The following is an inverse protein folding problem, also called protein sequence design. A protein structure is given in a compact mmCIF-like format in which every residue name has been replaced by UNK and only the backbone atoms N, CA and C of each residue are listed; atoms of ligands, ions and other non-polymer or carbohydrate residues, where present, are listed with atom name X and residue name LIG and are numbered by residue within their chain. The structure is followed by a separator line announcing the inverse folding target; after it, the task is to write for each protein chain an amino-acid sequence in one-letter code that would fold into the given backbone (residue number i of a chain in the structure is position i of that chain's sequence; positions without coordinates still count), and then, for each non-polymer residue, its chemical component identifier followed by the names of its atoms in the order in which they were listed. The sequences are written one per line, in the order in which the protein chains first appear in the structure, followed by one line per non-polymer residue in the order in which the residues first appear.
data_IF_082702209606
#
_entry.id   IF_082702209606
#
_cell.length_a   1.000
_cell.length_b   1.000
_cell.length_c   1.000
_cell.angle_alpha   90.00
_cell.angle_beta   90.00
_cell.angle_gamma   90.00
#
_symmetry.space_group_name_H-M   'P 1'
#
loop_
_entity.id
_entity.type
_entity.pdbx_description
1 polymer ?
#
# COMPACT_ATOMS: atom_id res chain seq x y z
N UNK A 1 -10.67 4.91 8.71
CA UNK A 1 -10.60 6.28 7.69
C UNK A 1 -11.37 7.43 8.39
N UNK A 2 -12.74 6.86 8.50
CA UNK A 2 -14.19 8.11 8.74
C UNK A 2 -13.55 8.68 10.06
N UNK A 3 -13.65 8.14 10.98
CA UNK A 3 -13.55 8.48 12.41
C UNK A 3 -12.00 8.97 12.96
N UNK A 4 -10.62 9.33 11.57
CA UNK A 4 -9.74 10.13 11.80
C UNK A 4 -8.86 8.98 12.98
N UNK A 5 -8.85 8.08 12.86
CA UNK A 5 -8.03 6.92 13.80
C UNK A 5 -6.53 6.45 12.55
N UNK A 6 -5.91 6.85 13.32
CA UNK A 6 -4.38 6.54 12.74
C UNK A 6 -4.58 4.98 12.14
N UNK A 7 -4.11 4.69 10.85
CA UNK A 7 -4.31 3.49 10.36
C UNK A 7 -2.54 3.33 9.71
N UNK A 8 -2.10 2.12 9.66
CA UNK A 8 -1.13 1.50 9.41
C UNK A 8 -1.32 0.22 8.62
N UNK A 9 -1.65 -0.01 7.32
CA UNK A 9 -1.73 -1.21 6.49
C UNK A 9 -0.50 -1.96 6.03
N UNK A 10 -0.34 -3.28 6.37
CA UNK A 10 0.98 -4.06 5.60
C UNK A 10 0.03 -4.79 4.49
N UNK A 11 0.42 -5.16 3.92
CA UNK A 11 0.38 -6.53 2.52
C UNK A 11 -1.65 -6.23 2.34
N UNK A 12 -1.72 -7.55 3.09
CA UNK A 12 -3.09 -7.53 2.56
C UNK A 12 -4.13 -6.31 3.57
N UNK A 13 -3.38 -5.63 4.52
CA UNK A 13 -3.79 -4.24 4.75
C UNK A 13 -3.90 -3.01 3.97
N UNK A 14 -3.09 -3.11 3.09
CA UNK A 14 -3.15 -2.08 1.88
C UNK A 14 -4.20 -2.22 1.02
N UNK A 15 -4.04 -3.48 1.12
CA UNK A 15 -5.40 -4.35 -0.36
C UNK A 15 -6.61 -3.82 0.00
N UNK A 16 -6.96 -4.10 1.55
CA UNK A 16 -8.66 -3.85 2.21
C UNK A 16 -8.36 -2.13 2.27
N UNK A 17 -7.30 -1.50 2.19
CA UNK A 17 -7.69 0.06 2.30
C UNK A 17 -7.82 0.56 0.82
N UNK A 18 -7.37 0.12 -0.28
CA UNK A 18 -7.76 0.27 -1.41
C UNK A 18 -9.30 -0.29 -1.95
N UNK A 19 -9.76 -1.73 -1.18
CA UNK A 19 -11.09 -1.69 -1.68
C UNK A 19 -11.76 -0.81 -0.85
N UNK A 20 -12.01 -0.60 0.40
CA UNK A 20 -12.63 0.52 1.01
C UNK A 20 -12.81 1.39 0.28
N UNK A 21 -11.68 2.23 0.08
CA UNK A 21 -11.89 3.33 -0.39
C UNK A 21 -12.68 3.30 -2.00
N UNK A 22 -12.21 2.46 -2.87
CA UNK A 22 -12.87 2.09 -4.14
C UNK A 22 -14.24 1.99 -3.90
N UNK A 23 -15.17 1.56 -2.94
CA UNK A 23 -16.26 1.00 -2.63
C UNK A 23 -16.87 2.43 -1.98
N UNK A 24 -16.28 3.19 -1.20
CA UNK A 24 -17.10 4.15 -0.42
C UNK A 24 -16.85 5.42 -0.90
N UNK A 25 -15.46 5.39 -1.35
CA UNK A 25 -15.13 7.05 -1.56
C UNK A 25 -15.56 7.01 -3.11
N UNK A 26 -15.05 5.88 -4.00
CA UNK A 26 -15.02 6.45 -5.67
C UNK A 26 -16.37 6.14 -5.77
N UNK A 27 -17.26 5.16 -5.25
CA UNK A 27 -18.85 4.83 -5.63
C UNK A 27 -18.54 3.69 -6.65
N UNK A 28 -17.45 2.78 -6.61
CA UNK A 28 -17.50 1.33 -7.10
C UNK A 28 -18.22 0.25 -6.30
N UNK A 29 -19.33 -0.01 -6.27
CA UNK A 29 -20.18 -0.65 -5.58
C UNK A 29 -19.78 -2.35 -5.89
N UNK A 30 -19.09 -2.95 -4.81
CA UNK A 30 -18.96 -4.82 -5.57
C UNK A 30 -17.03 -4.63 -5.73
N UNK A 31 -16.24 -3.33 -5.75
CA UNK A 31 -14.88 -3.68 -5.65
C UNK A 31 -14.42 -4.84 -4.82
N UNK A 32 -13.53 -5.48 -5.54
CA UNK A 32 -13.05 -6.51 -4.52
C UNK A 32 -11.57 -6.91 -4.87
N UNK A 33 -10.91 -7.97 -4.18
CA UNK A 33 -9.36 -8.60 -4.87
C UNK A 33 -10.09 -9.87 -5.44
N UNK A 34 -9.49 -10.05 -6.82
CA UNK A 34 -9.57 -11.47 -6.85
C UNK A 34 -9.49 -12.69 -6.36
N UNK A 35 -8.72 -12.31 -5.66
CA UNK A 35 -8.41 -13.18 -4.16
C UNK A 35 -9.55 -13.66 -3.46
N UNK A 36 -10.70 -12.58 -3.15
CA UNK A 36 -11.41 -13.03 -2.31
C UNK A 36 -12.96 -13.06 -3.13
N UNK A 37 -12.89 -12.31 -4.34
CA UNK A 37 -14.38 -12.85 -4.68
C UNK A 37 -14.28 -12.20 -6.51
N UNK A 38 -13.44 -13.77 -6.91
CA UNK A 38 -13.30 -13.58 -8.85
C UNK A 38 -13.90 -13.24 -9.73
N UNK A 39 -15.29 -12.96 -8.71
CA UNK A 39 -16.46 -12.31 -10.20
C UNK A 39 -16.65 -11.23 -9.62
N UNK A 40 -15.81 -10.32 -9.10
CA UNK A 40 -15.84 -9.14 -8.50
C UNK A 40 -16.25 -8.06 -10.05
N UNK A 41 -17.15 -7.09 -10.26
CA UNK A 41 -17.60 -6.15 -11.28
C UNK A 41 -16.02 -5.13 -11.01
N UNK A 42 -15.30 -5.07 -9.74
CA UNK A 42 -14.35 -3.89 -9.97
C UNK A 42 -13.46 -4.35 -9.59
N UNK A 43 -12.94 -5.45 -9.93
CA UNK A 43 -11.01 -5.49 -9.81
C UNK A 43 -10.42 -5.06 -9.42
N UNK A 44 -10.13 -4.37 -8.07
CA UNK A 44 -9.15 -3.12 -8.16
C UNK A 44 -7.72 -3.64 -7.31
N UNK A 45 -8.15 -4.98 -6.91
CA UNK A 45 -6.59 -5.78 -6.38
C UNK A 45 -6.57 -7.03 -7.17
N UNK A 46 -5.74 -7.72 -8.06
CA UNK A 46 -5.61 -8.36 -8.85
C UNK A 46 -4.24 -9.23 -8.83
N UNK A 47 -3.88 -10.58 -9.64
CA UNK A 47 -2.95 -10.91 -9.87
C UNK A 47 -2.45 -9.90 -11.16
N UNK A 48 -0.67 -9.85 -11.32
CA UNK A 48 -0.40 -9.01 -12.28
C UNK A 48 -0.87 -9.51 -13.77
N UNK A 49 -1.16 -11.31 -13.56
CA UNK A 49 -1.11 -11.90 -15.05
C UNK A 49 -2.57 -11.68 -15.25
N UNK A 50 -3.52 -11.45 -14.62
CA UNK A 50 -5.04 -11.12 -14.46
C UNK A 50 -5.32 -9.87 -15.32
N UNK A 51 -4.32 -8.75 -15.61
CA UNK A 51 -4.33 -7.76 -16.34
C UNK A 51 -4.75 -8.00 -17.43
N UNK A 52 -5.40 -7.39 -18.16
CA UNK A 52 -5.81 -7.17 -19.76
C UNK A 52 -4.77 -5.86 -20.22
N UNK A 53 -3.97 -6.28 -21.45
CA UNK A 53 -3.94 -4.92 -21.90
C UNK A 53 -4.39 -3.89 -22.31
N UNK A 54 -4.03 -2.65 -22.95
CA UNK A 54 -4.74 -1.80 -23.75
C UNK A 54 -5.35 -2.13 -25.01
N UNK A 55 -5.42 -2.95 -25.71
CA UNK A 55 -5.91 -4.22 -26.70
C UNK A 55 -6.93 -4.96 -26.03
N UNK A 56 -7.46 -5.09 -25.30
CA UNK A 56 -8.35 -6.30 -24.41
C UNK A 56 -7.91 -7.54 -24.26
N UNK A 57 -6.25 -7.90 -24.85
CA UNK A 57 -5.66 -9.32 -24.24
C UNK A 57 -5.57 -9.44 -22.72
N UNK A 58 -6.44 -10.77 -22.91
CA UNK A 58 -5.92 -11.42 -21.22
C UNK A 58 -5.26 -11.98 -21.53
N UNK A 59 -3.66 -11.65 -20.59
CA UNK A 59 -2.42 -12.42 -20.55
C UNK A 59 -2.69 -14.03 -19.51
N UNK A 60 -4.21 -14.97 -20.03
CA UNK A 60 -4.40 -15.69 -19.20
C UNK A 60 -2.95 -17.04 -19.03
N UNK A 61 -2.12 -16.37 -17.74
CA UNK A 61 -1.29 -17.18 -17.31
C UNK A 61 -2.02 -17.83 -15.74
N UNK A 62 -2.33 -19.39 -16.50
CA UNK A 62 -2.94 -20.06 -15.52
C UNK A 62 -2.43 -20.39 -13.85
N UNK A 63 -3.63 -19.93 -12.89
CA UNK A 63 -2.95 -20.46 -11.53
C UNK A 63 -2.56 -21.90 -11.75
N UNK A 64 -3.00 -22.74 -11.99
CA UNK A 64 -2.80 -24.13 -11.82
C UNK A 64 -1.36 -24.69 -12.19
N UNK A 65 -0.57 -23.53 -12.88
CA UNK A 65 1.01 -23.83 -13.16
C UNK A 65 2.22 -23.04 -12.51
N UNK A 66 1.87 -22.39 -11.75
CA UNK A 66 2.81 -21.18 -11.22
C UNK A 66 3.00 -20.82 -10.09
N UNK A 67 3.73 -21.94 -8.93
CA UNK A 67 3.69 -21.79 -7.55
C UNK A 67 4.71 -20.64 -7.74
N UNK A 68 5.37 -20.19 -8.71
CA UNK A 68 6.74 -19.37 -8.17
C UNK A 68 6.41 -17.81 -9.08
N UNK A 69 6.10 -18.15 -10.02
CA UNK A 69 6.51 -16.54 -11.17
C UNK A 69 5.47 -15.73 -11.04
N UNK A 70 4.21 -15.63 -9.81
CA UNK A 70 3.36 -14.34 -9.68
C UNK A 70 4.06 -14.23 -8.14
N UNK A 71 4.95 -14.51 -7.14
CA UNK A 71 4.79 -14.28 -6.03
C UNK A 71 6.31 -13.45 -6.30
N UNK A 72 5.72 -12.12 -5.49
CA UNK A 72 6.95 -10.94 -5.08
C UNK A 72 7.47 -11.30 -3.89
N UNK A 73 8.32 -11.94 -3.96
CA UNK A 73 9.38 -12.37 -2.84
C UNK A 73 10.85 -12.10 -2.57
N UNK A 74 11.23 -11.06 -1.61
CA UNK A 74 12.77 -10.67 -0.95
C UNK A 74 12.38 -9.31 -1.21
N UNK A 75 13.78 -8.87 -0.66
CA UNK A 75 14.13 -7.46 -0.98
C UNK A 75 14.14 -6.93 -2.43
N UNK A 76 13.21 -5.95 -2.60
CA UNK A 76 12.92 -5.15 -3.42
C UNK A 76 13.22 -3.65 -3.44
N UNK A 77 13.25 -3.13 -4.32
CA UNK A 77 12.94 -1.35 -4.48
C UNK A 77 11.95 -0.87 -4.23
N UNK A 78 11.83 0.40 -3.60
CA UNK A 78 10.74 0.98 -3.99
C UNK A 78 11.04 2.67 -4.04
N UNK A 79 10.46 3.29 -5.15
CA UNK A 79 10.97 4.43 -5.10
C UNK A 79 9.77 5.43 -4.34
N UNK A 80 10.04 6.52 -4.06
CA UNK A 80 9.00 7.23 -2.70
C UNK A 80 8.62 8.76 -3.88
N UNK A 81 7.39 8.67 -3.92
CA UNK A 81 7.19 10.14 -4.21
C UNK A 81 7.41 11.13 -3.64
N UNK A 82 8.08 12.15 -4.30
CA UNK A 82 8.56 13.71 -3.41
C UNK A 82 7.14 14.07 -2.94
N UNK A 83 7.30 14.28 -1.56
CA UNK A 83 5.96 14.97 -0.60
C UNK A 83 5.27 13.90 -0.36
N UNK A 84 5.10 12.70 -0.45
CA UNK A 84 4.89 11.62 0.35
C UNK A 84 4.88 11.72 1.66
N UNK A 85 4.21 10.78 2.45
CA UNK A 85 4.56 10.32 3.77
C UNK A 85 5.30 9.47 3.86
N UNK A 86 5.01 8.88 2.66
CA UNK A 86 6.22 7.56 2.83
C UNK A 86 7.57 8.16 2.86
N UNK A 87 7.86 9.31 1.88
CA UNK A 87 9.07 9.90 1.84
C UNK A 87 9.60 10.93 2.69
N UNK A 88 8.59 11.17 3.67
CA UNK A 88 8.87 12.12 4.89
C UNK A 88 9.26 11.40 5.95
N UNK A 89 8.45 10.11 6.38
CA UNK A 89 8.92 9.37 7.50
C UNK A 89 10.50 8.43 6.67
N UNK A 90 10.96 7.74 6.11
CA UNK A 90 11.78 6.73 5.72
C UNK A 90 13.23 7.86 5.48
N UNK A 91 13.22 9.39 4.86
CA UNK A 91 13.93 10.59 4.58
C UNK A 91 14.72 10.21 3.27
N UNK A 92 14.39 9.04 2.38
CA UNK A 92 15.15 9.03 1.07
C UNK A 92 14.39 8.20 -0.09
N UNK A 93 14.74 8.89 -1.11
CA UNK A 93 13.99 8.52 -2.59
C UNK A 93 13.89 7.46 -2.59
N UNK A 94 14.81 6.38 -2.34
CA UNK A 94 14.48 4.88 -2.94
C UNK A 94 14.94 4.41 -1.42
N UNK A 95 13.88 3.16 -1.68
CA UNK A 95 14.10 2.15 -0.16
C UNK A 95 14.33 0.46 -0.65
N UNK A 96 14.41 -0.17 0.12
CA UNK A 96 14.67 -1.65 -0.09
C UNK A 96 13.84 -2.12 0.89
N UNK A 97 12.98 -3.04 0.63
CA UNK A 97 11.79 -3.48 1.37
C UNK A 97 11.44 -5.24 1.13
N UNK A 98 11.13 -5.81 2.38
CA UNK A 98 10.94 -7.38 1.89
C UNK A 98 9.22 -7.26 1.31
N UNK A 99 9.39 -8.16 0.58
CA UNK A 99 7.91 -8.53 -0.39
C UNK A 99 7.50 -10.28 0.13
N UNK A 100 6.11 -10.47 -0.24
CA UNK A 100 5.82 -11.51 0.34
C UNK A 100 4.23 -11.50 -0.21
N UNK A 101 4.01 -11.02 -1.44
CA UNK A 101 2.76 -11.03 -1.72
C UNK A 101 2.16 -11.57 -3.47
N UNK A 102 1.59 -11.69 -3.87
CA UNK A 102 1.29 -11.95 -5.01
C UNK A 102 -0.12 -10.97 -6.00
N UNK A 103 -0.71 -10.68 -4.84
CA UNK A 103 -1.86 -9.47 -5.78
C UNK A 103 -1.55 -8.00 -5.06
N UNK A 104 -1.72 -7.02 -6.40
CA UNK A 104 -1.07 -5.98 -6.87
C UNK A 104 -2.38 -4.77 -6.88
N UNK A 105 -2.57 -3.65 -6.80
CA UNK A 105 -3.29 -2.64 -7.30
C UNK A 105 -3.10 -2.93 -8.93
N UNK A 106 -4.56 -2.97 -9.62
CA UNK A 106 -4.88 -2.75 -10.67
C UNK A 106 -4.65 -1.60 -11.51
N UNK A 107 -3.68 -0.96 -12.15
CA UNK A 107 -3.47 -0.13 -12.57
C UNK A 107 -4.44 0.64 -13.43
N UNK A 108 -5.98 0.45 -13.59
CA UNK A 108 -7.11 0.27 -14.28
C UNK A 108 -7.51 1.27 -13.66
N UNK A 109 -7.48 1.46 -12.30
CA UNK A 109 -8.10 2.37 -11.50
C UNK A 109 -7.68 3.38 -10.76
N UNK A 110 -6.32 3.31 -10.82
CA UNK A 110 -5.21 4.21 -9.97
C UNK A 110 -5.68 5.42 -10.22
N UNK A 111 -5.98 5.82 -11.86
CA UNK A 111 -6.21 7.18 -11.48
C UNK A 111 -7.72 7.80 -11.27
N UNK A 112 -8.65 6.87 -11.17
CA UNK A 112 -10.07 6.97 -10.65
C UNK A 112 -9.82 7.75 -9.08
N UNK A 113 -8.96 6.31 -8.55
CA UNK A 113 -8.66 5.96 -7.15
C UNK A 113 -8.07 7.71 -6.94
N UNK A 114 -6.95 8.25 -7.20
CA UNK A 114 -6.09 9.17 -7.15
C UNK A 114 -7.10 10.48 -7.28
N UNK A 115 -7.57 10.41 -8.01
CA UNK A 115 -8.56 11.34 -8.25
C UNK A 115 -9.47 11.76 -7.50
N UNK A 116 -10.40 10.75 -6.64
CA UNK A 116 -11.35 10.78 -5.21
C UNK A 116 -10.04 10.86 -4.17
N UNK A 117 -8.78 11.24 -4.26
CA UNK A 117 -7.97 11.69 -3.21
C UNK A 117 -7.10 11.08 -2.54
N UNK A 118 -7.35 9.82 -2.62
CA UNK A 118 -6.54 8.81 -1.89
C UNK A 118 -4.96 9.14 -2.69
N UNK A 119 -3.77 8.96 -2.57
CA UNK A 119 -2.70 9.30 -3.09
C UNK A 119 -1.49 7.82 -2.70
N UNK A 120 -0.99 7.51 -4.36
CA UNK A 120 0.35 6.51 -4.05
C UNK A 120 1.48 7.46 -3.52
N UNK A 121 2.25 6.77 -2.62
CA UNK A 121 3.16 6.99 -2.21
C UNK A 121 4.53 6.58 -2.67
N UNK A 122 4.42 5.94 -3.24
CA UNK A 122 5.88 5.31 -3.85
C UNK A 122 5.48 3.66 -4.43
N UNK A 123 6.28 3.61 -5.27
CA UNK A 123 5.96 2.59 -6.94
C UNK A 123 7.29 2.07 -6.73
N UNK A 124 7.12 0.46 -7.38
CA UNK A 124 8.19 -0.25 -7.81
C UNK A 124 9.17 0.48 -8.37
N UNK A 125 10.60 -0.53 -8.47
CA UNK A 125 11.88 0.04 -9.17
C UNK A 125 11.50 0.63 -10.46
N UNK A 126 10.59 -0.31 -11.15
CA UNK A 126 10.09 0.04 -13.11
C UNK A 126 8.87 1.07 -12.73
N UNK A 127 8.21 1.74 -12.09
CA UNK A 127 7.11 2.44 -11.38
C UNK A 127 5.71 1.51 -11.88
N UNK A 128 5.86 0.37 -12.04
CA UNK A 128 5.16 -0.52 -12.68
C UNK A 128 3.67 -1.19 -11.39
N UNK A 129 4.12 -0.92 -10.39
CA UNK A 129 3.57 -1.41 -9.23
C UNK A 129 3.39 -0.43 -8.00
N UNK A 130 2.47 -0.24 -7.61
CA UNK A 130 1.99 0.65 -6.76
C UNK A 130 2.42 0.13 -4.91
N UNK A 131 3.20 0.53 -4.74
CA UNK A 131 3.72 0.07 -3.21
C UNK A 131 3.49 0.59 -1.86
N UNK A 132 3.05 1.77 -1.68
CA UNK A 132 2.27 2.68 -0.33
C UNK A 132 1.58 3.33 -0.97
N UNK A 133 0.27 3.41 -0.21
CA UNK A 133 -0.60 4.47 -0.51
C UNK A 133 -0.48 5.56 0.90
N UNK A 134 -1.36 6.58 0.49
CA UNK A 134 -1.64 7.52 1.55
C UNK A 134 -3.17 8.11 1.47
N UNK A 135 -4.08 9.25 2.65
CA UNK A 135 -4.92 9.70 2.26
C UNK A 135 -4.35 11.18 2.88
N UNK A 136 -3.96 11.80 1.85
CA UNK A 136 -3.89 13.52 2.18
C UNK A 136 -5.46 13.90 3.14
N UNK A 137 -5.10 15.06 4.28
CA UNK A 137 -5.63 15.55 5.03
C UNK A 137 -6.14 14.53 6.21
N UNK A 138 -5.52 13.21 6.24
CA UNK A 138 -5.92 12.24 7.16
C UNK A 138 -4.94 12.54 8.55
N UNK A 139 -4.63 12.71 10.00
CA UNK A 139 -3.61 12.66 10.36
C UNK A 139 -2.50 11.46 10.41
N UNK A 140 -3.19 10.52 10.76
CA UNK A 140 -2.02 9.26 9.76
C UNK A 140 -2.75 7.95 9.53
N UNK A 141 -2.63 8.17 7.69
CA UNK A 141 -3.38 6.83 7.32
C UNK A 141 -2.02 6.62 5.80
N UNK A 142 -1.50 5.42 6.45
CA UNK A 142 -0.47 4.89 5.21
C UNK A 142 -0.59 3.76 5.27
N UNK A 143 -0.34 3.17 4.04
CA UNK A 143 -0.49 1.55 3.77
C UNK A 143 1.07 1.18 2.55
N UNK A 144 1.22 -0.22 3.13
CA UNK A 144 2.66 0.01 1.79
C UNK A 144 2.12 -2.17 1.76
N UNK A 145 2.82 -2.27 0.51
CA UNK A 145 2.39 -3.87 0.31
C UNK A 145 3.36 -5.05 1.11
N UNK A 146 4.46 -4.04 1.18
CA UNK A 146 6.27 -4.75 1.73
C UNK A 146 5.64 -4.94 3.11
N UNK A 147 6.78 -5.77 3.62
CA UNK A 147 6.58 -6.10 4.81
C UNK A 147 7.99 -5.62 5.85
N UNK A 148 7.70 -4.17 6.32
CA UNK A 148 8.72 -3.47 7.24
C UNK A 148 9.09 -3.91 8.00
N UNK A 149 8.23 -4.89 9.12
CA UNK A 149 8.20 -5.40 10.55
C UNK A 149 9.62 -6.30 10.11
N UNK A 150 9.95 -7.23 8.59
CA UNK A 150 11.54 -8.01 8.52
C UNK A 150 12.55 -6.96 8.67
N UNK A 151 12.24 -5.61 8.44
CA UNK A 151 13.43 -4.91 8.48
C UNK A 151 13.61 -3.68 9.89
N UNK A 152 12.54 -3.67 10.29
CA UNK A 152 12.42 -3.53 12.14
C UNK A 152 13.72 -3.76 12.75
N UNK A 153 14.29 -3.82 13.81
CA UNK A 153 15.19 -4.18 14.44
C UNK A 153 15.07 -3.19 15.78
N UNK A 154 15.60 -3.74 16.94
CA UNK A 154 15.37 -3.77 18.47
C UNK A 154 16.19 -1.85 18.52
N UNK A 155 17.20 -1.84 17.77
CA UNK A 155 18.16 -1.04 18.45
C UNK A 155 17.50 0.44 17.43
N UNK A 156 17.35 0.21 16.54
CA UNK A 156 16.92 1.70 16.08
C UNK A 156 15.06 1.65 15.51
N UNK A 157 14.46 0.59 15.29
CA UNK A 157 13.00 0.24 15.24
C UNK A 157 12.86 0.19 13.49
N UNK A 158 12.09 1.06 13.53
CA UNK A 158 11.32 1.32 11.90
C UNK A 158 10.93 2.66 12.06
N UNK A 159 11.06 3.56 10.77
CA UNK A 159 10.48 4.77 10.90
C UNK A 159 8.75 4.82 10.78
N UNK A 160 8.43 3.69 9.50
CA UNK A 160 6.88 3.72 9.87
C UNK A 160 6.24 3.46 10.68
N UNK A 161 6.61 2.88 12.08
CA UNK A 161 6.40 2.33 13.32
C UNK A 161 6.56 3.07 14.12
N UNK A 162 7.83 3.64 14.21
CA UNK A 162 7.77 4.97 14.99
C UNK A 162 7.02 6.27 14.74
N UNK A 163 6.32 6.61 13.85
CA UNK A 163 5.50 7.87 12.57
C UNK A 163 4.61 7.41 13.17
N UNK A 164 3.87 5.98 13.05
CA UNK A 164 2.80 5.62 13.08
C UNK A 164 2.17 5.36 14.87
N UNK A 165 2.94 4.97 15.83
CA UNK A 165 3.19 5.13 17.13
C UNK A 165 2.79 6.27 17.47
N UNK A 166 3.88 7.46 17.32
CA UNK A 166 3.62 8.99 17.53
C UNK A 166 2.07 9.85 16.64
N UNK A 167 1.51 9.15 15.96
CA UNK A 167 0.05 9.43 15.39
C UNK A 167 -0.62 8.91 16.14
N UNK A 168 -0.39 7.76 16.96
CA UNK A 168 -1.48 7.04 17.93
C UNK A 168 -1.34 8.01 19.38
N UNK A 169 -0.18 8.22 19.36
CA UNK A 169 -0.48 8.86 20.75
C UNK A 169 -0.76 10.28 20.43
N UNK A 170 -0.47 11.53 19.61
CA UNK A 170 -0.95 12.40 19.54
C UNK A 170 -2.55 12.33 19.58
N UNK A 171 -3.33 11.36 18.55
CA UNK A 171 -4.82 11.23 18.83
C UNK A 171 -5.17 11.00 20.11
N UNK A 172 -4.44 10.07 20.67
CA UNK A 172 -4.75 10.04 22.03
C UNK A 172 -4.67 10.89 23.11
N UNK A 173 -3.87 12.45 22.81
CA UNK A 173 -3.85 13.47 23.53
C UNK A 173 -2.57 13.30 24.23
N UNK A 174 -1.69 11.99 24.32
CA UNK A 174 -0.61 12.07 24.44
C UNK A 174 0.50 12.85 24.85
N UNK A 175 1.26 13.67 26.05
CA UNK A 175 2.34 14.38 25.35
C UNK A 175 3.28 13.94 24.68
N UNK A 176 3.81 14.65 23.58
CA UNK A 176 4.97 13.69 23.45
C UNK A 176 6.21 13.29 24.67
N UNK A 177 6.77 12.68 24.82
CA UNK A 177 7.99 12.14 25.58
C UNK A 177 9.03 13.38 25.46
N UNK A 178 9.59 14.76 26.71
CA UNK A 178 10.44 14.93 26.11
C UNK A 178 11.70 14.28 25.20
N UNK A 179 12.16 14.19 24.51
CA UNK A 179 13.51 13.72 23.98
C UNK A 179 14.81 14.36 25.33
N UNK A 180 14.79 13.36 26.02
CA UNK A 180 16.24 13.29 26.97
C UNK A 180 17.18 12.91 25.92
N UNK A 181 17.85 14.17 25.28
CA UNK A 181 19.04 14.29 24.68
C UNK A 181 20.05 13.77 25.33
N UNK A 182 20.84 12.90 24.74
CA UNK A 182 22.22 12.58 25.54
C UNK A 182 23.36 12.97 24.36
#
# INVERSE_FOLDING_TARGET
REQRIPYLGICLGMQVAVIEFARNVVGLVGANSTEFDRNTPHPVIGLITEWTDREGHVETRSEAFDYGGTMRLGAQEARLVPGSRARAAYGKDVIVERHRHRYEVNNKYIGVIQAAGMKVGGWSADESLVETIELPGHPWFFACQFHPEFTSTPRTGHPLFSGFIQACLTAAGVAPAAATGT
#
